data_IF_463367307783
#
_entry.id   IF_463367307783
#
_cell.length_a   1.000
_cell.length_b   1.000
_cell.length_c   1.000
_cell.angle_alpha   90.00
_cell.angle_beta   90.00
_cell.angle_gamma   90.00
#
_symmetry.space_group_name_H-M   'P 1'
#
loop_
_entity.id
_entity.type
_entity.pdbx_description
1 polymer ?
#
# COMPACT_ATOMS: atom_id res chain seq x y z
N UNK A 1 -20.49 -9.92 -10.38
CA UNK A 1 -20.15 -8.86 -11.31
C UNK A 1 -19.82 -7.93 -10.96
N UNK A 2 -18.75 -7.12 -11.08
CA UNK A 2 -18.31 -6.02 -10.36
C UNK A 2 -18.78 -4.51 -10.68
N UNK A 3 -19.28 -3.97 -9.13
CA UNK A 3 -19.92 -3.15 -8.68
C UNK A 3 -19.38 -1.54 -9.25
N UNK A 4 -19.21 -1.07 -10.17
CA UNK A 4 -18.23 0.31 -10.21
C UNK A 4 -18.92 1.32 -10.61
N UNK A 5 -18.73 2.39 -9.87
CA UNK A 5 -19.81 3.85 -9.68
C UNK A 5 -19.52 4.80 -10.96
N UNK A 6 -20.28 4.90 -11.32
CA UNK A 6 -20.53 5.51 -12.58
C UNK A 6 -20.01 6.86 -12.20
N UNK A 7 -19.18 7.48 -11.20
CA UNK A 7 -18.52 8.62 -10.63
C UNK A 7 -16.84 8.36 -10.34
N UNK A 8 -16.77 7.04 -10.64
CA UNK A 8 -15.71 6.78 -10.68
C UNK A 8 -14.78 6.74 -12.23
N UNK A 9 -13.48 7.16 -12.10
CA UNK A 9 -12.43 7.57 -13.52
C UNK A 9 -11.48 6.32 -13.37
N UNK A 10 -12.27 5.43 -14.45
CA UNK A 10 -11.29 4.08 -14.22
C UNK A 10 -10.61 4.59 -15.92
N UNK A 11 -9.37 4.97 -16.14
CA UNK A 11 -8.33 4.45 -17.20
C UNK A 11 -8.49 3.36 -18.30
N UNK A 12 -8.59 3.49 -19.71
CA UNK A 12 -8.52 2.72 -20.53
C UNK A 12 -7.55 1.79 -20.02
N UNK A 13 -7.37 0.37 -20.20
CA UNK A 13 -6.25 -0.26 -19.89
C UNK A 13 -5.81 -1.14 -18.61
N UNK A 14 -6.75 -0.24 -17.57
CA UNK A 14 -6.51 -0.70 -15.88
C UNK A 14 -7.60 -2.51 -16.21
N UNK A 15 -6.58 -3.21 -15.31
CA UNK A 15 -7.66 -4.55 -15.38
C UNK A 15 -8.09 -4.64 -14.02
N UNK A 16 -9.51 -5.37 -13.90
CA UNK A 16 -10.36 -4.80 -13.15
C UNK A 16 -10.90 -6.05 -13.21
N UNK A 17 -10.60 -7.00 -12.48
CA UNK A 17 -11.05 -8.56 -11.75
C UNK A 17 -12.40 -8.65 -11.39
N UNK A 18 -13.42 -9.84 -10.78
CA UNK A 18 -14.72 -10.23 -10.93
C UNK A 18 -14.72 -9.68 -9.63
N UNK A 19 -16.21 -9.58 -9.26
CA UNK A 19 -16.75 -8.80 -8.09
C UNK A 19 -16.06 -7.93 -7.29
N UNK A 20 -15.29 -7.24 -8.49
CA UNK A 20 -14.73 -5.49 -7.66
C UNK A 20 -15.43 -4.92 -7.14
N UNK A 21 -16.04 -3.92 -5.95
CA UNK A 21 -16.02 -3.12 -5.74
C UNK A 21 -15.57 -1.47 -5.65
N UNK A 22 -15.84 -0.52 -6.40
CA UNK A 22 -15.17 0.65 -7.13
C UNK A 22 -16.15 1.98 -6.36
N UNK A 23 -15.89 2.66 -5.67
CA UNK A 23 -16.65 3.83 -5.03
C UNK A 23 -16.42 4.98 -5.82
N UNK A 24 -17.72 5.89 -5.56
CA UNK A 24 -17.38 7.19 -6.38
C UNK A 24 -16.21 7.83 -5.98
N UNK A 25 -16.23 8.57 -7.22
CA UNK A 25 -14.49 9.57 -7.42
C UNK A 25 -13.41 9.11 -6.64
N UNK A 26 -13.21 7.41 -7.51
CA UNK A 26 -12.28 6.77 -7.03
C UNK A 26 -11.39 7.41 -8.54
N UNK A 27 -10.24 7.38 -8.22
CA UNK A 27 -8.89 6.75 -9.32
C UNK A 27 -8.51 6.00 -9.86
N UNK A 28 -8.64 4.98 -11.09
CA UNK A 28 -7.44 3.98 -11.17
C UNK A 28 -6.63 4.16 -12.83
N UNK A 29 -5.45 4.22 -12.52
CA UNK A 29 -4.71 4.38 -13.39
C UNK A 29 -4.90 3.52 -14.34
N UNK A 30 -4.04 3.17 -15.83
CA UNK A 30 -4.05 2.46 -16.82
C UNK A 30 -3.71 1.09 -16.64
N UNK A 31 -2.05 1.57 -16.01
CA UNK A 31 -1.45 0.35 -15.69
C UNK A 31 -1.57 -0.47 -14.57
N UNK A 32 -2.83 0.00 -13.91
CA UNK A 32 -3.12 -0.99 -12.54
C UNK A 32 -3.79 -2.09 -12.69
N UNK A 33 -3.56 -3.09 -11.97
CA UNK A 33 -4.39 -4.44 -12.06
C UNK A 33 -5.14 -4.40 -10.63
N UNK A 34 -6.63 -5.01 -10.33
CA UNK A 34 -7.49 -5.19 -9.64
C UNK A 34 -8.11 -6.38 -9.25
N UNK A 35 -7.01 -7.49 -8.53
CA UNK A 35 -7.93 -8.78 -7.84
C UNK A 35 -9.46 -8.76 -7.53
N UNK A 36 -9.77 -10.06 -7.81
CA UNK A 36 -10.77 -10.50 -7.45
C UNK A 36 -11.55 -10.17 -6.22
N UNK A 37 -13.04 -9.44 -6.18
CA UNK A 37 -13.40 -9.36 -4.62
C UNK A 37 -13.02 -8.75 -3.88
N UNK A 38 -11.72 -7.59 -4.15
CA UNK A 38 -11.37 -6.56 -4.02
C UNK A 38 -12.41 -5.03 -3.82
N UNK A 39 -12.87 -4.33 -2.61
CA UNK A 39 -13.29 -3.61 -2.23
C UNK A 39 -12.51 -2.07 -2.44
N UNK A 40 -12.68 -0.59 -3.08
CA UNK A 40 -12.39 -0.13 -2.94
C UNK A 40 -13.44 1.26 -2.62
N UNK A 41 -13.30 1.96 -1.32
CA UNK A 41 -14.25 2.89 -1.15
C UNK A 41 -14.15 4.63 -1.73
N UNK A 42 -14.74 5.09 -1.49
CA UNK A 42 -14.96 6.54 -2.21
C UNK A 42 -13.93 7.41 -2.02
N UNK A 43 -13.20 8.38 -3.24
CA UNK A 43 -12.47 9.09 -2.66
C UNK A 43 -10.89 8.57 -2.90
N UNK A 44 -10.81 7.61 -3.18
CA UNK A 44 -9.02 6.50 -3.10
C UNK A 44 -9.14 6.52 -4.69
N UNK A 45 -7.31 6.52 -4.58
CA UNK A 45 -6.69 6.47 -6.07
C UNK A 45 -5.46 5.85 -5.71
N UNK A 46 -5.47 5.18 -7.39
CA UNK A 46 -4.86 3.80 -7.64
C UNK A 46 -3.73 4.42 -8.79
N UNK A 47 -2.65 4.79 -8.10
CA UNK A 47 -1.74 5.30 -9.43
C UNK A 47 -0.46 4.25 -9.61
N UNK A 48 -0.12 5.01 -11.39
CA UNK A 48 0.58 4.10 -11.83
C UNK A 48 0.62 2.13 -11.46
N UNK A 49 1.94 1.77 -11.89
CA UNK A 49 1.78 0.24 -11.69
C UNK A 49 1.78 -0.24 -10.44
N UNK A 50 0.40 -0.57 -10.24
CA UNK A 50 -0.12 -0.95 -8.74
C UNK A 50 -0.40 -2.59 -9.59
N UNK A 51 -0.04 -3.63 -8.31
CA UNK A 51 -0.80 -4.83 -8.29
C UNK A 51 -1.76 -4.93 -6.90
N UNK A 52 -3.03 -4.79 -7.29
CA UNK A 52 -3.66 -5.29 -6.11
C UNK A 52 -4.27 -6.91 -6.23
N UNK A 53 -4.00 -7.87 -5.14
CA UNK A 53 -4.68 -8.65 -5.55
C UNK A 53 -6.14 -9.30 -5.17
N UNK A 54 -6.11 -10.23 -4.39
CA UNK A 54 -7.64 -10.59 -4.21
C UNK A 54 -8.15 -10.11 -2.86
N UNK A 55 -9.49 -9.81 -2.65
CA UNK A 55 -10.32 -9.87 -1.86
C UNK A 55 -9.74 -8.94 -0.74
N UNK A 56 -8.95 -7.97 -1.08
CA UNK A 56 -8.24 -6.97 -0.47
C UNK A 56 -9.78 -5.58 0.43
N UNK A 57 -9.61 -4.92 1.28
CA UNK A 57 -10.55 -3.75 1.52
C UNK A 57 -9.68 -2.77 1.53
N UNK A 58 -9.72 -1.55 1.18
CA UNK A 58 -9.11 -0.06 0.56
C UNK A 58 -10.52 0.93 1.05
N UNK A 59 -10.07 1.55 2.27
CA UNK A 59 -11.30 2.64 2.75
C UNK A 59 -10.96 3.71 2.15
N UNK A 60 -11.90 4.61 2.77
CA UNK A 60 -11.90 5.97 1.59
C UNK A 60 -10.77 6.47 1.55
N UNK A 61 -10.06 7.58 0.81
CA UNK A 61 -9.59 8.49 0.84
C UNK A 61 -7.92 8.08 1.17
N UNK A 62 -7.89 6.60 0.44
CA UNK A 62 -6.44 5.70 0.29
C UNK A 62 -5.44 6.79 -1.15
N UNK A 63 -4.32 6.74 -0.54
CA UNK A 63 -3.51 6.64 -2.00
C UNK A 63 -2.35 6.05 -1.94
N UNK A 64 -2.76 4.97 -3.15
CA UNK A 64 -2.04 3.74 -3.57
C UNK A 64 -0.91 3.83 -4.46
N UNK A 65 0.61 3.59 -4.76
CA UNK A 65 1.22 3.87 -5.82
C UNK A 65 1.61 5.33 -6.35
N UNK A 66 1.17 6.27 -5.88
CA UNK A 66 1.43 7.76 -6.13
C UNK A 66 3.37 7.39 -5.86
N UNK A 67 3.82 8.32 -7.15
CA UNK A 67 5.42 8.67 -7.06
C UNK A 67 6.11 8.64 -5.77
N UNK A 68 7.27 7.91 -5.94
CA UNK A 68 8.02 8.20 -4.51
C UNK A 68 8.57 9.82 -4.08
N UNK A 69 8.29 9.76 -2.69
CA UNK A 69 9.08 11.01 -2.21
C UNK A 69 10.65 10.90 -2.44
N UNK A 70 11.00 10.48 -3.30
CA UNK A 70 12.86 9.99 -3.42
C UNK A 70 13.32 11.86 -4.70
N UNK A 71 14.21 12.74 -3.89
CA UNK A 71 14.49 14.08 -4.58
C UNK A 71 15.22 13.10 -6.10
N UNK A 72 15.21 11.47 -5.92
CA UNK A 72 16.13 11.05 -6.92
C UNK A 72 15.28 10.19 -8.23
N UNK A 73 14.23 10.42 -7.58
CA UNK A 73 13.16 9.58 -8.46
C UNK A 73 12.93 10.55 -9.95
N UNK A 74 13.04 9.74 -11.04
CA UNK A 74 13.00 10.39 -12.22
C UNK A 74 12.13 10.18 -13.31
N UNK A 75 11.11 9.63 -12.71
CA UNK A 75 10.06 9.17 -13.30
C UNK A 75 10.53 7.35 -14.13
N UNK A 76 11.22 7.19 -13.33
CA UNK A 76 11.56 5.48 -13.91
C UNK A 76 10.64 4.10 -13.73
N UNK A 77 10.93 3.22 -14.62
CA UNK A 77 9.41 2.38 -14.33
C UNK A 77 9.56 1.64 -13.06
N UNK A 78 8.67 2.17 -12.16
CA UNK A 78 8.29 1.24 -11.00
C UNK A 78 7.14 0.92 -10.08
N UNK A 79 7.08 -0.21 -9.52
CA UNK A 79 6.27 -0.80 -8.78
C UNK A 79 5.61 -1.00 -7.70
N UNK A 80 4.36 -1.38 -7.32
CA UNK A 80 3.69 -1.77 -5.85
C UNK A 80 2.91 -2.68 -6.50
N UNK A 81 3.07 -3.44 -5.30
CA UNK A 81 2.99 -4.99 -5.87
C UNK A 81 2.08 -5.37 -4.02
N UNK A 82 0.46 -5.43 -3.97
CA UNK A 82 -0.34 -5.48 -2.73
C UNK A 82 -0.84 -6.89 -3.33
N UNK A 83 -0.47 -7.89 -2.41
CA UNK A 83 -1.33 -9.44 -2.02
C UNK A 83 -2.57 -9.44 -1.48
N UNK A 84 -3.16 -10.19 -1.20
CA UNK A 84 -4.61 -10.63 -1.15
C UNK A 84 -4.48 -10.46 0.56
N UNK A 85 -6.16 -10.58 0.98
CA UNK A 85 -6.76 -10.34 2.38
C UNK A 85 -5.81 -9.29 3.19
N UNK A 86 -5.98 -8.11 2.15
CA UNK A 86 -5.60 -6.53 3.19
C UNK A 86 -6.22 -6.02 3.75
N UNK A 87 -6.28 -5.50 5.29
CA UNK A 87 -7.30 -4.15 4.42
C UNK A 87 -6.56 -3.00 5.31
N UNK A 88 -6.84 -1.77 4.78
CA UNK A 88 -6.10 -0.07 4.22
C UNK A 88 -7.04 0.48 4.84
N UNK A 89 -6.78 0.95 5.98
CA UNK A 89 -7.60 2.03 6.41
C UNK A 89 -7.55 3.48 5.49
N UNK A 90 -8.50 4.47 6.35
CA UNK A 90 -8.54 5.54 5.40
C UNK A 90 -7.21 6.38 5.76
N UNK A 91 -6.71 7.60 4.51
CA UNK A 91 -5.64 8.25 4.40
C UNK A 91 -4.20 7.61 4.71
N UNK A 92 -4.24 6.64 3.85
CA UNK A 92 -2.75 6.06 3.68
C UNK A 92 -2.52 6.00 2.94
N UNK A 93 -0.83 6.18 2.65
CA UNK A 93 0.27 6.83 1.71
C UNK A 93 1.25 5.57 1.17
N UNK A 94 0.78 4.76 0.40
CA UNK A 94 1.73 3.72 -0.12
C UNK A 94 2.68 4.46 -1.48
N UNK A 95 4.14 4.30 -1.32
CA UNK A 95 5.11 4.36 -2.56
C UNK A 95 5.04 3.02 -3.23
N UNK A 96 5.92 3.50 -4.47
CA UNK A 96 6.07 1.90 -5.53
C UNK A 96 7.47 2.20 -5.09
N UNK A 97 8.33 1.29 -5.90
CA UNK A 97 9.45 1.41 -5.47
C UNK A 97 10.59 2.50 -6.21
N UNK A 98 12.06 2.53 -6.32
CA UNK A 98 12.77 3.62 -7.20
C UNK A 98 13.61 2.28 -7.54
N UNK A 99 14.33 2.46 -9.00
CA UNK A 99 15.48 2.15 -9.58
C UNK A 99 16.92 1.67 -8.47
N UNK A 100 16.78 2.87 -7.36
CA UNK A 100 17.93 2.40 -6.64
C UNK A 100 17.56 1.32 -5.71
N UNK A 101 16.26 0.83 -5.86
CA UNK A 101 15.74 -0.14 -4.19
C UNK A 101 15.61 -1.41 -5.04
N UNK A 102 15.89 -1.60 -6.48
CA UNK A 102 15.04 -2.98 -6.77
C UNK A 102 13.48 -2.65 -7.45
N UNK A 103 13.29 -1.38 -7.58
CA UNK A 103 12.27 -1.08 -8.52
C UNK A 103 10.57 -1.13 -8.04
N UNK A 104 10.67 -1.83 -6.58
CA UNK A 104 9.35 -2.52 -6.06
C UNK A 104 8.93 -1.94 -4.83
N UNK A 105 7.83 -1.95 -4.50
CA UNK A 105 7.47 -1.57 -3.10
C UNK A 105 6.27 -2.89 -2.83
N UNK A 106 6.68 -4.05 -1.73
CA UNK A 106 6.43 -5.41 -2.02
C UNK A 106 5.40 -5.42 -0.59
N UNK A 107 3.94 -5.69 -0.41
CA UNK A 107 3.02 -6.27 0.94
C UNK A 107 2.67 -7.35 0.55
N UNK A 108 2.80 -7.90 1.70
CA UNK A 108 1.74 -9.64 1.59
C UNK A 108 0.43 -9.85 1.64
N UNK A 109 0.12 -10.90 1.98
CA UNK A 109 -1.31 -11.26 2.69
C UNK A 109 -1.48 -11.20 4.27
N UNK A 110 -3.18 -10.60 4.66
CA UNK A 110 -3.72 -10.70 5.73
C UNK A 110 -3.10 -9.83 6.52
N UNK A 111 -2.65 -8.76 5.78
CA UNK A 111 -1.94 -7.28 6.63
C UNK A 111 -3.20 -6.53 7.11
N UNK A 112 -3.08 -5.90 7.96
CA UNK A 112 -3.97 -4.14 8.51
C UNK A 112 -3.12 -3.18 8.45
N UNK A 113 -3.48 -2.32 7.65
CA UNK A 113 -3.36 -1.33 7.78
C UNK A 113 -3.88 0.02 8.43
N UNK A 114 -3.94 0.80 9.64
CA UNK A 114 -4.76 1.34 10.02
C UNK A 114 -4.10 2.98 9.19
N UNK A 115 -5.81 4.06 9.74
CA UNK A 115 -5.14 5.19 9.28
C UNK A 115 -4.09 6.02 9.08
N UNK A 116 -3.72 7.04 8.39
CA UNK A 116 -2.79 7.50 8.32
C UNK A 116 -1.23 6.64 7.72
N UNK A 117 -1.29 5.19 7.60
CA UNK A 117 0.18 4.51 7.66
C UNK A 117 0.83 4.77 6.33
N UNK A 118 2.02 5.20 6.45
CA UNK A 118 2.49 5.48 5.66
C UNK A 118 3.49 4.57 5.06
N UNK A 119 3.88 4.16 3.99
CA UNK A 119 4.92 3.36 3.04
C UNK A 119 6.16 4.13 2.30
N UNK A 120 6.91 4.11 2.34
CA UNK A 120 7.94 4.81 1.56
C UNK A 120 8.49 3.80 0.34
N UNK A 121 8.77 4.25 -0.69
CA UNK A 121 9.45 3.63 -1.47
C UNK A 121 10.40 2.00 -1.00
N UNK A 122 10.35 1.54 -1.52
CA UNK A 122 10.99 -0.22 -1.88
C UNK A 122 11.26 -0.82 -0.40
N UNK A 123 9.67 -0.39 0.38
CA UNK A 123 9.56 -1.39 1.61
C UNK A 123 8.95 -2.22 1.14
N UNK A 124 9.27 -3.33 2.43
CA UNK A 124 8.80 -4.90 2.00
C UNK A 124 7.81 -5.14 3.27
N UNK A 125 7.13 -6.00 3.29
CA UNK A 125 6.12 -6.00 4.62
C UNK A 125 5.90 -7.52 3.93
N UNK A 126 6.12 -8.13 5.08
CA UNK A 126 5.89 -9.56 4.90
C UNK A 126 3.57 -9.98 5.45
N UNK A 127 3.77 -11.06 5.78
CA UNK A 127 2.14 -11.47 6.35
C UNK A 127 1.54 -11.48 7.26
N UNK A 128 0.29 -10.89 8.05
CA UNK A 128 -0.25 -10.91 9.00
C UNK A 128 0.22 -9.98 9.81
N UNK A 129 0.78 -8.97 9.11
CA UNK A 129 1.14 -7.44 10.16
C UNK A 129 -0.15 -6.38 10.45
N UNK A 130 0.73 -6.19 11.50
CA UNK A 130 -0.35 -5.17 12.10
C UNK A 130 0.34 -3.45 12.23
N UNK A 131 -0.04 -2.68 11.36
CA UNK A 131 0.64 -1.06 11.49
C UNK A 131 -0.44 -0.54 12.13
N UNK A 132 -0.20 0.20 13.10
CA UNK A 132 -1.22 1.10 14.11
C UNK A 132 -1.39 2.28 13.22
N UNK A 133 -2.06 2.80 13.91
CA UNK A 133 -2.35 4.49 13.20
C UNK A 133 -1.05 5.33 13.23
N UNK A 134 -1.02 6.05 12.10
CA UNK A 134 0.44 6.74 11.69
C UNK A 134 1.59 6.31 11.73
N UNK A 135 1.32 4.65 11.75
CA UNK A 135 3.03 3.96 11.45
C UNK A 135 3.52 4.51 10.53
N UNK A 136 4.90 5.26 10.58
CA UNK A 136 5.84 5.85 9.24
C UNK A 136 6.97 5.24 9.08
N UNK A 137 6.84 4.18 7.55
CA UNK A 137 8.07 3.53 6.95
C UNK A 137 8.47 4.38 6.39
N UNK A 138 9.83 4.85 6.45
CA UNK A 138 10.81 4.83 5.77
C UNK A 138 11.40 4.19 4.32
N UNK A 139 12.51 4.36 3.42
CA UNK A 139 12.12 3.57 2.55
C UNK A 139 13.40 2.53 3.18
N UNK A 140 13.22 1.53 1.82
CA UNK A 140 13.70 0.09 2.49
C UNK A 140 14.08 -0.34 3.74
N UNK A 141 12.60 0.13 4.56
CA UNK A 141 12.05 -0.80 5.38
C UNK A 141 11.73 -2.24 4.94
N UNK A 142 12.20 -3.56 5.92
CA UNK A 142 11.56 -4.88 5.48
C UNK A 142 10.55 -5.37 7.03
N UNK A 143 9.61 -5.26 6.83
CA UNK A 143 9.25 -6.13 7.95
C UNK A 143 8.75 -8.31 7.59
N UNK A 144 9.36 -8.42 8.69
CA UNK A 144 9.16 -10.12 8.60
C UNK A 144 7.51 -10.64 8.97
N UNK A 145 7.27 -11.64 8.82
CA UNK A 145 5.31 -11.87 9.28
C UNK A 145 4.98 -11.82 10.37
N UNK A 146 4.09 -11.95 10.60
CA UNK A 146 3.35 -10.92 12.34
C UNK A 146 4.14 -10.12 12.92
N UNK A 147 4.82 -8.98 12.42
CA UNK A 147 4.74 -7.82 13.24
C UNK A 147 3.95 -6.91 13.41
N UNK A 148 4.11 -6.47 14.59
CA UNK A 148 3.19 -5.41 15.01
C UNK A 148 4.17 -3.86 15.46
N UNK A 149 2.94 -2.88 14.58
CA UNK A 149 3.99 -1.64 14.53
C UNK A 149 2.87 -1.08 15.61
N UNK A 150 3.02 -0.57 16.72
CA UNK A 150 2.55 0.55 17.40
C UNK A 150 2.16 1.93 17.01
N UNK A 151 1.25 2.71 17.15
CA UNK A 151 1.01 3.80 16.52
C UNK A 151 2.10 5.23 16.87
N UNK A 152 1.76 6.08 16.01
CA UNK A 152 3.17 7.24 15.96
C UNK A 152 4.05 6.44 15.68
N UNK A 153 4.99 5.72 15.29
CA UNK A 153 5.67 5.03 15.25
C UNK A 153 6.76 5.26 13.87
N UNK A 154 7.66 6.29 13.96
CA UNK A 154 8.37 6.25 12.81
C UNK A 154 9.56 4.87 12.89
N UNK A 155 9.79 4.84 11.41
CA UNK A 155 10.82 3.54 11.45
C UNK A 155 11.91 4.04 10.45
N UNK A 156 13.44 4.44 10.42
CA UNK A 156 14.35 4.69 9.72
C UNK A 156 14.13 3.81 8.60
N UNK A 157 14.66 4.66 7.55
CA UNK A 157 15.51 3.38 6.37
C UNK A 157 16.14 2.65 6.72
N UNK A 158 16.37 1.39 5.93
CA UNK A 158 17.22 0.04 5.75
C UNK A 158 17.20 -0.52 7.27
N UNK A 159 15.78 0.06 8.19
CA UNK A 159 15.68 -1.42 9.33
C UNK A 159 14.77 -2.10 8.85
N UNK A 160 15.17 -3.29 9.52
CA UNK A 160 15.47 -4.81 9.11
C UNK A 160 14.33 -5.12 10.30
N UNK A 161 12.99 -5.63 10.13
CA UNK A 161 12.18 -6.18 11.51
C UNK A 161 11.59 -7.29 11.44
N UNK A 162 12.04 -8.73 12.40
CA UNK A 162 12.08 -10.08 11.74
C UNK A 162 10.76 -10.41 12.38
N UNK A 163 10.30 -11.69 12.43
CA UNK A 163 8.89 -12.19 12.80
C UNK A 163 8.40 -11.81 13.94
N UNK A 164 7.64 -11.99 14.17
CA UNK A 164 6.70 -12.21 15.31
C UNK A 164 7.12 -10.79 16.24
N UNK A 165 7.96 -9.59 16.11
CA UNK A 165 8.19 -8.76 16.45
C UNK A 165 7.08 -7.38 17.11
N UNK A 166 7.14 -7.20 18.36
CA UNK A 166 6.34 -5.90 18.51
C UNK A 166 7.15 -4.67 18.82
N UNK A 167 6.70 -3.57 18.32
CA UNK A 167 7.47 -2.00 18.65
C UNK A 167 6.17 -1.52 19.52
N UNK A 168 6.26 -0.90 20.72
CA UNK A 168 5.55 0.10 21.42
C UNK A 168 5.29 1.16 20.23
N UNK A 169 4.22 1.80 21.12
CA UNK A 169 3.53 3.10 20.13
C UNK A 169 4.51 4.24 20.43
N UNK A 170 4.65 4.91 19.44
CA UNK A 170 5.47 6.68 19.95
C UNK A 170 6.57 5.99 20.10
N UNK A 171 7.39 4.85 19.86
CA UNK A 171 8.35 4.43 19.44
C UNK A 171 9.29 5.09 18.22
N UNK A 172 10.96 5.26 18.19
CA UNK A 172 11.21 5.47 16.85
C UNK A 172 12.52 4.78 16.81
N UNK A 173 12.51 4.27 15.78
CA UNK A 173 13.32 2.55 15.35
C UNK A 173 14.54 3.33 14.14
N UNK A 174 15.79 3.77 14.94
CA UNK A 174 17.02 4.55 14.18
C UNK A 174 17.52 3.12 13.57
N UNK A 175 18.47 3.35 12.73
CA UNK A 175 20.05 2.34 12.15
C UNK A 175 20.78 2.05 13.43
#
# INVERSE_FOLDING_TARGET
MSNISKLALIEDGAIIGENVEIGAFCFVSSQSSIGDGTKIAQNSCIYGKTTIGKNNRIFSHAVIGSIPQDLKFDGEDVELIIGDDNTIREFTLFNPGTKGGGGKTIIGNHNLFMGYVHLGHDVIIGNNCILANAATLAGHVELGNYVVVGGMTPIHQFVHIGDYAMIGGASALAQ
#
